data_IF_075559659886
#
_entry.id   IF_075559659886
#
_cell.length_a   1.000
_cell.length_b   1.000
_cell.length_c   1.000
_cell.angle_alpha   90.00
_cell.angle_beta   90.00
_cell.angle_gamma   90.00
#
_symmetry.space_group_name_H-M   'P 1'
#
loop_
_entity.id
_entity.type
_entity.pdbx_description
1 polymer ?
#
# COMPACT_ATOMS: atom_id res chain seq x y z
N UNK A 1 -24.91 -7.77 -10.48
CA UNK A 1 -24.20 -8.58 -10.31
C UNK A 1 -23.16 -8.17 -9.58
N UNK A 2 -22.99 -8.03 -7.97
CA UNK A 2 -21.47 -8.23 -7.57
C UNK A 2 -20.50 -9.01 -7.42
N UNK A 3 -19.55 -9.00 -7.53
CA UNK A 3 -18.14 -9.77 -8.16
C UNK A 3 -18.29 -10.92 -6.43
N UNK A 4 -18.29 -11.84 -7.26
CA UNK A 4 -18.28 -13.45 -5.92
C UNK A 4 -17.39 -13.05 -4.83
N UNK A 5 -17.72 -13.26 -3.62
CA UNK A 5 -16.58 -12.79 -2.86
C UNK A 5 -14.98 -12.97 -2.86
N UNK A 6 -14.62 -13.88 -3.58
CA UNK A 6 -13.73 -14.80 -3.66
C UNK A 6 -12.76 -14.00 -4.62
N UNK A 7 -13.58 -13.92 -5.71
CA UNK A 7 -12.80 -12.87 -6.64
C UNK A 7 -12.69 -11.02 -6.62
N UNK A 8 -13.41 -10.98 -5.55
CA UNK A 8 -13.07 -9.77 -4.77
C UNK A 8 -12.19 -9.51 -3.93
N UNK A 9 -12.00 -10.71 -3.13
CA UNK A 9 -11.06 -11.13 -2.04
C UNK A 9 -9.28 -11.12 -2.94
N UNK A 10 -9.67 -12.20 -4.06
CA UNK A 10 -8.31 -11.83 -5.03
C UNK A 10 -8.05 -10.57 -5.33
N UNK A 11 -8.93 -9.75 -5.76
CA UNK A 11 -8.35 -8.04 -6.50
C UNK A 11 -8.01 -7.42 -5.37
N UNK A 12 -8.57 -7.63 -3.70
CA UNK A 12 -7.74 -7.14 -3.27
C UNK A 12 -6.77 -7.38 -2.20
N UNK A 13 -6.12 -8.55 -2.53
CA UNK A 13 -4.78 -8.90 -2.32
C UNK A 13 -3.40 -8.60 -3.10
N UNK A 14 -4.32 -8.62 -4.55
CA UNK A 14 -3.44 -8.43 -5.38
C UNK A 14 -2.77 -6.67 -5.77
N UNK A 15 -4.34 -5.89 -5.17
CA UNK A 15 -3.53 -4.42 -5.00
C UNK A 15 -2.91 -4.20 -3.66
N UNK A 16 -2.84 -4.90 -2.90
CA UNK A 16 -2.38 -4.74 -1.58
C UNK A 16 -0.97 -4.96 -2.32
N UNK A 17 -0.59 -6.14 -2.91
CA UNK A 17 0.72 -6.51 -3.17
C UNK A 17 1.50 -5.06 -4.18
N UNK A 18 0.93 -4.70 -5.14
CA UNK A 18 0.99 -3.48 -5.99
C UNK A 18 1.22 -2.82 -5.04
N UNK A 19 0.64 -2.02 -4.26
CA UNK A 19 0.60 -0.67 -3.07
C UNK A 19 1.57 -0.85 -2.84
N UNK A 20 2.07 -2.23 -2.06
CA UNK A 20 3.22 -2.50 -1.03
C UNK A 20 4.73 -2.57 -1.60
N UNK A 21 5.11 -3.34 -3.31
CA UNK A 21 5.80 -3.15 -3.62
C UNK A 21 6.29 -1.66 -4.07
N UNK A 22 4.97 -0.71 -4.28
CA UNK A 22 5.44 0.89 -4.89
C UNK A 22 6.09 1.62 -3.34
N UNK A 23 5.47 1.22 -2.27
CA UNK A 23 5.68 2.16 -0.90
C UNK A 23 7.27 1.98 -0.59
N UNK A 24 7.37 0.16 -1.07
CA UNK A 24 8.76 -0.03 -0.77
C UNK A 24 9.84 0.73 -1.81
N UNK A 25 9.61 0.80 -3.36
CA UNK A 25 10.54 1.52 -4.14
C UNK A 25 10.45 3.32 -3.41
N UNK A 26 9.68 3.60 -2.69
CA UNK A 26 9.25 5.15 -2.67
C UNK A 26 10.58 5.18 -1.00
N UNK A 27 9.68 4.57 0.28
CA UNK A 27 11.24 4.22 1.15
C UNK A 27 12.62 4.36 0.86
N UNK A 28 12.66 3.41 -0.52
CA UNK A 28 14.25 3.28 -0.86
C UNK A 28 14.95 4.75 -1.14
N UNK A 29 13.40 5.18 -1.83
CA UNK A 29 14.21 6.40 -2.54
C UNK A 29 14.21 8.17 -1.17
N UNK A 30 13.31 7.34 -0.25
CA UNK A 30 13.32 8.62 0.97
C UNK A 30 14.30 8.46 1.69
N UNK A 31 14.79 7.43 1.66
CA UNK A 31 15.81 7.02 2.87
C UNK A 31 17.26 7.29 1.79
N UNK A 32 17.21 7.19 0.75
CA UNK A 32 18.84 8.11 0.37
C UNK A 32 18.65 9.88 0.04
N UNK A 33 17.07 10.61 -0.34
CA UNK A 33 17.11 11.99 0.44
C UNK A 33 17.46 11.88 1.78
N UNK A 34 16.90 11.70 2.61
CA UNK A 34 17.24 11.80 3.97
C UNK A 34 18.71 11.46 4.67
N UNK A 35 19.63 10.51 3.79
CA UNK A 35 21.41 10.40 3.63
C UNK A 35 21.74 11.82 3.66
N UNK A 36 21.03 12.52 2.74
CA UNK A 36 21.85 13.77 2.49
C UNK A 36 21.89 15.02 3.29
N UNK A 37 23.50 15.25 3.93
CA UNK A 37 23.27 16.39 4.38
C UNK A 37 22.90 17.75 3.66
N UNK A 38 22.37 18.84 3.53
CA UNK A 38 22.10 19.93 3.13
C UNK A 38 21.24 19.45 1.78
N UNK A 39 20.35 19.58 1.77
CA UNK A 39 19.11 19.15 0.73
C UNK A 39 18.77 20.40 -0.39
N UNK A 40 19.09 20.94 -1.64
CA UNK A 40 19.17 22.04 -2.10
C UNK A 40 17.36 22.28 -2.14
N UNK A 41 16.68 23.38 -1.80
CA UNK A 41 15.65 23.86 -1.93
C UNK A 41 14.87 22.94 -2.47
N UNK A 42 14.81 22.41 -4.10
CA UNK A 42 14.23 22.01 -5.24
C UNK A 42 14.17 20.96 -4.89
N UNK A 43 15.07 20.41 -4.54
CA UNK A 43 14.92 18.68 -4.23
C UNK A 43 14.20 18.28 -2.40
N UNK A 44 14.26 19.49 -1.80
CA UNK A 44 13.34 19.44 -0.85
C UNK A 44 11.17 19.55 -0.87
N UNK A 45 11.66 20.24 -2.57
CA UNK A 45 10.02 20.09 -2.92
C UNK A 45 10.18 18.95 -3.60
N UNK A 46 10.66 18.18 -4.27
CA UNK A 46 10.63 17.35 -4.72
C UNK A 46 10.45 16.01 -3.76
N UNK A 47 10.54 16.00 -2.66
CA UNK A 47 10.37 15.29 -1.04
C UNK A 47 9.34 15.74 -1.19
N UNK A 48 8.99 16.80 -0.83
CA UNK A 48 6.88 16.98 -0.32
C UNK A 48 6.35 15.78 -1.47
N UNK A 49 6.52 15.58 -2.95
CA UNK A 49 5.85 14.82 -3.51
C UNK A 49 6.09 13.48 -3.30
N UNK A 50 7.28 12.73 -3.07
CA UNK A 50 7.53 11.50 -2.20
C UNK A 50 6.55 11.27 -1.48
N UNK A 51 6.81 12.37 -0.52
CA UNK A 51 5.94 12.25 0.87
C UNK A 51 4.86 11.64 0.77
N UNK A 52 4.20 12.38 -0.29
CA UNK A 52 2.41 12.16 -0.67
C UNK A 52 2.55 10.63 -1.38
N UNK A 53 3.54 10.58 -2.07
CA UNK A 53 3.23 9.17 -2.84
C UNK A 53 3.18 8.15 -1.26
N UNK A 54 3.95 8.07 -0.61
CA UNK A 54 4.49 7.37 0.48
C UNK A 54 3.12 7.41 1.04
N UNK A 55 2.52 8.31 1.83
CA UNK A 55 1.28 8.39 2.31
C UNK A 55 0.52 7.70 1.37
N UNK A 56 0.13 7.81 0.34
CA UNK A 56 -0.94 7.51 -0.38
C UNK A 56 -1.01 5.74 -0.18
N UNK A 57 -0.03 5.32 -0.71
CA UNK A 57 0.18 3.53 -1.01
C UNK A 57 -0.13 3.12 0.92
N UNK A 58 0.64 4.12 1.86
CA UNK A 58 -0.04 3.57 3.13
C UNK A 58 -1.23 3.44 3.69
N UNK A 59 -1.76 4.05 3.05
CA UNK A 59 -3.50 4.30 2.95
C UNK A 59 -4.06 3.22 2.20
N UNK A 60 -3.59 3.12 1.26
CA UNK A 60 -4.15 1.99 0.04
C UNK A 60 -4.11 0.78 0.97
N UNK A 61 -2.87 0.80 1.43
CA UNK A 61 -2.68 -0.96 1.93
C UNK A 61 -3.51 -1.25 3.63
N UNK A 62 -3.65 -0.08 4.38
CA UNK A 62 -4.32 -0.14 5.51
C UNK A 62 -6.00 -0.52 4.77
N UNK A 63 -6.47 0.21 3.74
CA UNK A 63 -7.62 -0.06 3.81
C UNK A 63 -7.80 -1.33 2.98
N UNK A 64 -6.48 -1.59 2.05
CA UNK A 64 -6.90 -3.49 1.83
C UNK A 64 -7.31 -4.53 2.87
N UNK A 65 -6.33 -4.20 3.81
CA UNK A 65 -5.80 -4.93 4.95
C UNK A 65 -7.91 -4.60 6.04
N UNK A 66 -8.03 -3.59 6.04
CA UNK A 66 -9.49 -3.36 6.38
C UNK A 66 -10.52 -4.51 5.81
N UNK A 67 -10.36 -4.09 4.14
CA UNK A 67 -11.58 -5.13 3.18
C UNK A 67 -11.18 -6.42 3.38
N UNK A 68 -9.58 -6.95 3.36
CA UNK A 68 -9.61 -8.21 3.65
C UNK A 68 -10.03 -8.96 4.85
N UNK A 69 -9.96 -8.57 6.20
CA UNK A 69 -10.49 -8.39 7.07
C UNK A 69 -11.94 -8.70 7.69
N UNK A 70 -12.61 -7.43 6.71
CA UNK A 70 -14.08 -7.69 6.65
C UNK A 70 -14.78 -8.90 5.42
N UNK A 71 -13.61 -9.22 5.07
CA UNK A 71 -14.37 -10.34 3.50
C UNK A 71 -14.12 -12.12 3.99
N UNK A 72 -13.13 -12.37 5.17
CA UNK A 72 -12.72 -12.98 6.00
C UNK A 72 -13.94 -13.26 7.14
N UNK A 73 -14.04 -12.28 7.56
CA UNK A 73 -15.52 -12.26 8.75
C UNK A 73 -16.65 -12.78 8.27
N UNK A 74 -16.79 -12.29 6.96
CA UNK A 74 -18.42 -13.09 5.78
C UNK A 74 -18.12 -13.92 5.80
N UNK A 75 -16.77 -14.21 5.12
CA UNK A 75 -17.08 -15.73 4.61
C UNK A 75 -15.70 -16.49 4.92
N UNK A 76 -15.67 -17.22 6.26
CA UNK A 76 -14.08 -17.86 6.47
C UNK A 76 -13.82 -18.98 5.98
N UNK A 77 -12.42 -18.76 5.33
CA UNK A 77 -11.91 -19.85 4.98
C UNK A 77 -12.55 -21.13 5.29
N UNK A 78 -13.28 -22.07 4.83
CA UNK A 78 -13.11 -23.85 4.91
C UNK A 78 -12.28 -23.90 5.88
N UNK A 79 -12.47 -24.63 7.16
CA UNK A 79 -11.47 -24.98 8.04
C UNK A 79 -11.04 -26.19 7.83
N UNK A 80 -9.43 -26.59 7.94
CA UNK A 80 -9.09 -27.36 7.43
C UNK A 80 -9.68 -28.90 7.87
N UNK A 81 -9.41 -30.10 7.49
CA UNK A 81 -10.00 -31.40 7.96
C UNK A 81 -8.77 -31.80 9.20
#
# INVERSE_FOLDING_TARGET
PYAEPEQLLAEVQRRHAVHAAQLASYQETEALVLSQAGLPLQEQYRYLTLRRGILFEQEWIRWCDEVIAFLHQQHPPASPP
#
